data_IF_107786460659
#
_entry.id   IF_107786460659
#
_cell.length_a   1.000
_cell.length_b   1.000
_cell.length_c   1.000
_cell.angle_alpha   90.00
_cell.angle_beta   90.00
_cell.angle_gamma   90.00
#
_symmetry.space_group_name_H-M   'P 1'
#
loop_
_entity.id
_entity.type
_entity.pdbx_description
1 polymer ?
#
# COMPACT_ATOMS: atom_id res chain seq x y z
N UNK A 1 68.39 21.91 3.27
CA UNK A 1 67.32 23.17 2.45
C UNK A 1 66.36 23.45 2.76
N UNK A 2 65.95 24.15 2.86
CA UNK A 2 64.61 25.08 4.03
C UNK A 2 63.26 24.87 3.58
N UNK A 3 62.01 24.21 3.69
CA UNK A 3 61.04 24.40 3.41
C UNK A 3 60.45 25.22 4.46
N UNK A 4 59.66 26.22 4.10
CA UNK A 4 58.89 27.46 5.01
C UNK A 4 57.35 27.16 5.23
N UNK A 5 56.63 25.99 5.81
CA UNK A 5 55.51 25.85 5.81
C UNK A 5 54.54 27.73 6.39
N UNK A 6 53.10 27.89 5.01
CA UNK A 6 52.72 28.69 5.21
C UNK A 6 51.47 28.73 5.96
N UNK A 7 51.50 29.31 7.56
CA UNK A 7 50.05 29.11 8.16
C UNK A 7 49.06 30.18 7.71
N UNK A 8 48.04 29.56 7.16
CA UNK A 8 46.68 30.15 6.69
C UNK A 8 45.83 30.65 8.25
N UNK A 9 45.42 31.19 8.98
CA UNK A 9 44.92 31.02 10.15
C UNK A 9 42.85 31.35 9.50
N UNK A 10 42.33 30.94 9.42
CA UNK A 10 40.76 30.80 9.30
C UNK A 10 40.12 31.52 10.05
N UNK A 11 39.79 32.84 10.19
CA UNK A 11 38.54 33.60 11.10
C UNK A 11 37.26 33.03 10.92
N UNK A 12 37.03 32.80 12.13
CA UNK A 12 35.44 31.98 12.24
C UNK A 12 34.91 33.17 12.65
N UNK A 13 34.10 33.99 11.41
CA UNK A 13 33.03 35.02 11.66
C UNK A 13 32.09 34.17 12.08
N UNK A 14 31.83 34.42 13.46
CA UNK A 14 30.05 34.13 14.16
C UNK A 14 28.85 34.75 14.06
N UNK A 15 28.19 34.67 12.52
CA UNK A 15 27.11 35.50 12.66
C UNK A 15 26.08 35.36 13.67
N UNK A 16 26.11 35.43 15.01
CA UNK A 16 24.70 36.08 15.71
C UNK A 16 23.60 36.22 15.16
N UNK A 17 22.20 35.05 14.36
CA UNK A 17 21.46 35.61 13.87
C UNK A 17 20.86 35.45 14.98
N UNK A 18 20.18 37.12 15.13
CA UNK A 18 18.90 37.42 16.38
C UNK A 18 17.98 36.52 15.42
N UNK A 19 16.81 36.26 16.78
CA UNK A 19 15.56 35.26 16.33
C UNK A 19 14.53 36.97 15.52
N UNK A 20 14.21 36.76 14.42
CA UNK A 20 13.01 37.41 13.82
C UNK A 20 11.94 37.29 14.04
N UNK A 21 11.90 38.06 15.26
CA UNK A 21 10.47 38.03 15.79
C UNK A 21 9.12 38.25 14.66
N UNK A 22 8.51 37.19 14.54
CA UNK A 22 7.62 37.09 13.75
C UNK A 22 6.13 37.77 14.13
N UNK A 23 6.32 39.14 12.89
CA UNK A 23 5.15 39.45 13.03
C UNK A 23 3.71 39.04 13.33
N UNK A 24 2.95 39.91 14.92
CA UNK A 24 1.39 39.02 14.76
C UNK A 24 0.66 39.29 13.53
N UNK A 25 0.03 37.82 13.02
CA UNK A 25 -0.53 38.47 11.92
C UNK A 25 -1.84 39.22 11.86
N UNK A 26 -2.43 39.96 10.92
CA UNK A 26 -2.98 41.19 11.17
C UNK A 26 -3.69 41.02 9.56
N UNK A 27 -5.09 41.55 9.63
CA UNK A 27 -5.72 41.08 8.23
C UNK A 27 -5.50 42.26 7.61
N UNK A 28 -4.72 42.07 6.05
CA UNK A 28 -4.13 42.99 5.00
C UNK A 28 -2.65 42.64 5.15
N UNK A 29 -1.94 42.32 6.06
CA UNK A 29 -0.64 42.54 6.68
C UNK A 29 0.00 41.37 6.13
N UNK A 30 1.16 41.86 5.21
CA UNK A 30 2.17 41.08 4.08
C UNK A 30 2.31 39.68 5.41
N UNK A 31 2.42 38.49 4.09
CA UNK A 31 2.61 37.57 4.45
C UNK A 31 3.82 36.94 3.81
N UNK A 32 4.65 35.67 3.89
CA UNK A 32 5.25 34.93 3.25
C UNK A 32 5.02 34.05 2.12
N UNK A 33 4.36 33.04 2.84
CA UNK A 33 3.76 31.64 1.97
C UNK A 33 2.72 31.67 2.24
N UNK A 34 1.74 31.58 0.56
CA UNK A 34 0.30 31.55 0.36
C UNK A 34 -0.09 29.79 0.96
N UNK A 35 -1.13 30.23 1.73
CA UNK A 35 -1.85 28.60 2.36
C UNK A 35 -1.21 28.65 3.56
N UNK A 36 -0.04 29.42 4.26
CA UNK A 36 0.22 29.21 6.05
C UNK A 36 -0.94 29.59 6.32
N UNK A 37 -1.02 29.50 7.75
CA UNK A 37 -2.33 30.16 8.93
C UNK A 37 -1.38 30.50 10.50
N UNK A 38 -2.02 31.00 10.90
CA UNK A 38 -1.61 31.79 12.14
C UNK A 38 -2.58 32.25 12.87
N UNK A 39 -2.47 32.13 14.16
CA UNK A 39 -3.74 32.74 14.98
C UNK A 39 -3.39 33.53 15.99
N UNK A 40 -4.27 35.15 16.14
CA UNK A 40 -4.07 35.79 16.96
C UNK A 40 -5.53 36.59 17.43
N UNK A 41 -5.18 36.97 18.51
CA UNK A 41 -6.75 38.12 18.95
C UNK A 41 -7.66 37.05 18.56
N UNK A 42 -7.64 35.76 19.14
CA UNK A 42 -8.88 34.63 18.87
C UNK A 42 -9.16 34.66 17.76
N UNK A 43 -8.44 34.74 16.20
CA UNK A 43 -9.15 34.20 14.64
C UNK A 43 -8.25 33.76 14.57
N UNK A 44 -8.33 32.79 13.73
CA UNK A 44 -7.30 31.99 12.76
C UNK A 44 -7.21 32.69 10.82
N UNK A 45 -6.27 33.17 10.97
CA UNK A 45 -5.43 34.01 9.68
C UNK A 45 -4.89 32.90 8.51
N UNK A 46 -5.27 32.86 7.15
CA UNK A 46 -4.48 32.38 6.23
C UNK A 46 -4.24 33.19 5.50
N UNK A 47 -3.02 32.94 5.19
CA UNK A 47 -2.69 33.80 4.04
C UNK A 47 -2.59 33.56 2.34
N UNK A 48 -3.14 34.44 1.96
CA UNK A 48 -3.99 34.22 0.75
C UNK A 48 -3.47 35.44 -0.53
N UNK A 49 -3.46 34.92 -1.65
CA UNK A 49 -2.90 36.12 -2.47
C UNK A 49 -4.11 37.13 -3.09
N UNK A 50 -3.77 38.33 -3.13
CA UNK A 50 -4.62 38.94 -3.23
C UNK A 50 -3.79 40.72 -3.91
N UNK A 51 -3.93 39.73 -5.70
CA UNK A 51 -3.54 40.68 -7.34
C UNK A 51 -2.12 39.75 -6.98
N UNK A 52 -0.82 41.01 -7.09
CA UNK A 52 0.27 40.10 -7.20
C UNK A 52 1.10 40.41 -5.77
N UNK A 53 0.29 40.33 -4.66
CA UNK A 53 1.37 40.62 -2.81
C UNK A 53 0.02 39.16 -2.51
N UNK A 54 1.30 38.18 -1.29
CA UNK A 54 0.60 37.67 -0.40
C UNK A 54 0.48 38.74 1.18
N UNK A 55 -1.23 38.22 1.13
CA UNK A 55 -1.20 39.08 2.43
C UNK A 55 -2.08 37.95 3.26
N UNK A 56 -2.00 38.43 4.62
CA UNK A 56 -3.31 37.80 5.79
C UNK A 56 -4.94 38.04 5.66
N UNK A 57 -5.70 36.95 5.40
CA UNK A 57 -7.22 37.32 5.60
C UNK A 57 -7.73 38.06 6.70
N UNK A 58 -8.73 38.31 6.59
CA UNK A 58 -9.73 38.55 7.56
C UNK A 58 -9.79 38.09 8.99
N UNK A 59 -9.16 36.93 8.82
CA UNK A 59 -9.40 35.93 9.78
C UNK A 59 -10.72 35.43 10.33
N UNK A 60 -11.00 33.88 10.70
CA UNK A 60 -12.14 33.50 11.25
C UNK A 60 -11.95 33.42 12.45
N UNK A 61 -13.23 33.93 13.54
CA UNK A 61 -12.95 33.84 14.90
C UNK A 61 -13.21 32.40 15.35
N UNK A 62 -12.27 31.85 16.36
CA UNK A 62 -12.27 30.54 16.45
C UNK A 62 -12.89 30.66 18.50
N UNK A 63 -14.44 30.03 17.93
CA UNK A 63 -15.42 29.69 18.78
C UNK A 63 -14.71 29.24 20.16
N UNK A 64 -14.42 29.90 21.15
CA UNK A 64 -13.65 28.81 22.74
C UNK A 64 -14.44 27.88 23.01
N UNK A 65 -13.88 26.79 23.33
CA UNK A 65 -14.83 25.45 23.76
C UNK A 65 -15.65 26.19 25.51
N UNK A 66 -16.38 25.75 25.31
CA UNK A 66 -17.28 26.51 26.90
C UNK A 66 -16.56 25.91 27.93
N UNK A 67 -15.91 26.15 28.80
CA UNK A 67 -15.60 25.92 30.09
C UNK A 67 -17.05 24.96 30.97
N UNK A 68 -16.65 24.00 31.29
CA UNK A 68 -17.72 23.29 31.85
C UNK A 68 -18.38 24.53 33.10
N UNK A 69 -19.36 24.92 33.18
CA UNK A 69 -19.86 25.50 34.38
C UNK A 69 -20.00 24.46 35.79
N UNK A 70 -19.68 25.27 36.83
CA UNK A 70 -19.72 24.82 38.40
C UNK A 70 -21.12 24.28 38.40
N UNK A 71 -21.48 22.90 38.66
CA UNK A 71 -22.85 22.56 38.81
C UNK A 71 -23.33 22.79 40.31
N UNK A 72 -24.35 23.79 40.73
CA UNK A 72 -24.51 24.32 41.57
C UNK A 72 -25.46 23.18 42.40
N UNK A 73 -25.16 22.21 43.42
CA UNK A 73 -26.03 21.76 44.43
C UNK A 73 -27.80 21.69 44.46
N UNK A 74 -28.57 21.11 43.81
CA UNK A 74 -29.65 21.65 44.69
C UNK A 74 -30.01 20.79 45.84
N UNK A 75 -30.92 22.30 46.73
CA UNK A 75 -31.68 21.39 47.72
C UNK A 75 -32.36 20.76 47.50
N UNK A 76 -32.25 19.80 48.87
CA UNK A 76 -33.63 18.55 48.21
C UNK A 76 -34.61 19.15 48.09
N UNK A 77 -35.09 18.60 47.37
CA UNK A 77 -36.77 18.86 47.09
C UNK A 77 -37.78 17.12 47.23
N UNK A 78 -38.31 17.22 48.14
CA UNK A 78 -39.17 15.98 48.84
C UNK A 78 -39.79 14.93 47.66
N UNK A 79 -39.01 13.73 48.05
CA UNK A 79 -39.15 12.85 47.05
C UNK A 79 -40.70 12.14 46.59
N UNK A 80 -41.10 12.23 45.58
CA UNK A 80 -42.36 12.06 45.15
C UNK A 80 -41.98 10.28 45.32
N UNK A 81 -43.26 9.86 45.75
CA UNK A 81 -43.58 8.13 45.61
C UNK A 81 -43.00 7.53 44.50
N UNK A 82 -42.21 6.40 44.00
CA UNK A 82 -41.99 5.56 43.16
C UNK A 82 -43.19 5.32 42.35
N UNK A 83 -43.18 5.96 41.08
CA UNK A 83 -44.19 5.46 40.11
C UNK A 83 -43.62 3.52 39.56
N UNK A 84 -44.35 2.68 39.55
CA UNK A 84 -43.67 1.45 39.51
C UNK A 84 -43.02 1.64 38.01
N UNK A 85 -41.86 1.19 37.77
CA UNK A 85 -40.89 0.91 36.84
C UNK A 85 -41.30 0.34 35.74
N UNK A 86 -41.52 0.80 34.39
CA UNK A 86 -41.86 -0.35 33.59
C UNK A 86 -41.00 -1.64 33.48
N UNK A 87 -41.22 -2.79 33.48
CA UNK A 87 -40.96 -4.14 33.51
C UNK A 87 -40.61 -3.62 32.12
N UNK A 88 -39.14 -4.11 32.31
CA UNK A 88 -38.12 -3.81 30.69
C UNK A 88 -38.58 -5.34 30.05
N UNK A 89 -38.88 -4.87 28.91
CA UNK A 89 -39.15 -6.28 27.95
C UNK A 89 -37.04 -6.87 27.66
N UNK A 90 -37.23 -8.23 27.77
CA UNK A 90 -35.91 -8.46 27.22
C UNK A 90 -35.43 -8.08 25.86
N UNK A 91 -34.46 -7.72 25.68
CA UNK A 91 -34.02 -7.03 24.24
C UNK A 91 -33.42 -8.48 23.83
N UNK A 92 -34.22 -9.04 22.85
CA UNK A 92 -34.09 -10.33 22.60
C UNK A 92 -32.27 -10.36 21.78
N UNK A 93 -32.03 -11.73 22.55
CA UNK A 93 -30.34 -11.70 22.62
C UNK A 93 -29.71 -11.95 21.09
N UNK A 94 -29.29 -11.69 20.57
CA UNK A 94 -28.44 -11.62 19.59
C UNK A 94 -28.61 -13.07 18.98
N UNK A 95 -28.91 -13.89 17.81
CA UNK A 95 -29.33 -15.05 17.57
C UNK A 95 -27.76 -14.83 16.59
N UNK A 96 -27.05 -16.09 17.50
CA UNK A 96 -25.40 -16.08 17.45
C UNK A 96 -25.45 -16.46 15.39
N UNK A 97 -24.77 -15.30 14.88
CA UNK A 97 -24.33 -15.61 13.67
C UNK A 97 -23.49 -16.71 13.12
N UNK A 98 -23.90 -17.87 12.73
CA UNK A 98 -23.37 -19.09 11.82
C UNK A 98 -22.01 -19.15 12.19
N UNK A 99 -21.03 -19.88 12.44
CA UNK A 99 -19.54 -19.85 12.25
C UNK A 99 -19.23 -19.96 11.22
N UNK A 100 -18.61 -19.51 9.73
CA UNK A 100 -18.08 -19.47 8.61
C UNK A 100 -17.90 -21.23 8.62
N UNK A 101 -18.03 -21.85 7.16
CA UNK A 101 -17.08 -23.24 7.23
C UNK A 101 -16.35 -22.92 6.00
N UNK A 102 -15.64 -23.88 6.07
CA UNK A 102 -14.54 -24.09 4.28
C UNK A 102 -15.61 -24.32 3.55
N UNK A 103 -15.49 -23.98 2.37
CA UNK A 103 -16.12 -24.63 1.39
C UNK A 103 -14.87 -25.81 0.09
N UNK A 104 -15.05 -26.02 -0.23
CA UNK A 104 -14.52 -26.92 -1.34
C UNK A 104 -14.61 -25.79 -2.49
N UNK A 105 -14.20 -24.92 -2.91
CA UNK A 105 -13.77 -23.88 -4.11
C UNK A 105 -13.59 -24.39 -5.07
N UNK A 106 -13.97 -24.29 -5.99
CA UNK A 106 -14.22 -24.95 -7.61
C UNK A 106 -14.29 -23.84 -8.62
N UNK A 107 -14.05 -24.48 -9.66
CA UNK A 107 -14.62 -23.30 -11.16
C UNK A 107 -15.84 -23.39 -11.11
N UNK A 108 -16.46 -24.64 -10.98
CA UNK A 108 -17.86 -24.96 -11.05
C UNK A 108 -18.76 -24.13 -10.04
N UNK A 109 -18.17 -24.25 -9.05
CA UNK A 109 -19.10 -23.34 -7.73
C UNK A 109 -18.52 -21.73 -7.50
N UNK A 110 -17.61 -21.44 -7.53
CA UNK A 110 -17.12 -20.36 -6.97
C UNK A 110 -18.30 -19.01 -7.10
N UNK A 111 -18.55 -19.37 -8.67
CA UNK A 111 -19.66 -17.97 -8.70
C UNK A 111 -20.60 -17.59 -7.67
N UNK A 112 -21.55 -18.84 -7.41
CA UNK A 112 -22.63 -19.26 -6.29
C UNK A 112 -21.82 -18.58 -4.53
N UNK A 113 -20.53 -19.01 -4.51
CA UNK A 113 -19.95 -19.08 -3.36
C UNK A 113 -19.05 -17.90 -3.43
N UNK A 114 -19.49 -16.50 -3.86
CA UNK A 114 -18.28 -15.52 -3.55
C UNK A 114 -18.20 -15.11 -2.28
N UNK A 115 -19.07 -15.09 -1.67
CA UNK A 115 -18.94 -14.76 -0.04
C UNK A 115 -18.21 -15.51 0.84
N UNK A 116 -17.94 -16.75 0.27
CA UNK A 116 -17.24 -17.52 1.28
C UNK A 116 -15.45 -17.23 0.82
N UNK A 117 -15.26 -16.54 -0.23
CA UNK A 117 -13.52 -16.22 -0.91
C UNK A 117 -12.92 -15.69 0.52
N UNK A 118 -13.22 -14.98 0.45
CA UNK A 118 -12.50 -13.88 1.76
C UNK A 118 -12.02 -15.34 3.16
N UNK A 119 -13.37 -15.55 3.70
CA UNK A 119 -13.04 -16.68 4.62
C UNK A 119 -12.26 -17.89 4.23
N UNK A 120 -12.43 -18.70 2.82
CA UNK A 120 -11.18 -19.65 2.51
C UNK A 120 -10.16 -19.37 2.72
N UNK A 121 -9.81 -18.10 2.08
CA UNK A 121 -8.48 -17.63 1.68
C UNK A 121 -7.21 -17.54 2.95
N UNK A 122 -8.35 -16.95 3.83
CA UNK A 122 -7.73 -16.41 4.70
C UNK A 122 -7.80 -17.62 5.63
N UNK A 123 -8.70 -18.54 6.27
CA UNK A 123 -8.06 -19.85 6.34
C UNK A 123 -6.85 -20.67 6.13
N UNK A 124 -7.09 -20.74 5.04
CA UNK A 124 -5.92 -21.60 3.76
C UNK A 124 -4.52 -20.80 4.06
N UNK A 125 -4.53 -20.01 4.18
CA UNK A 125 -3.45 -18.37 4.66
C UNK A 125 -2.94 -19.07 6.27
N UNK A 126 -3.79 -18.78 6.65
CA UNK A 126 -3.58 -19.00 8.51
C UNK A 126 -2.74 -20.48 8.54
N UNK A 127 -3.33 -21.48 8.23
CA UNK A 127 -3.26 -22.88 7.88
C UNK A 127 -1.38 -23.23 7.24
N UNK A 128 -1.10 -22.12 6.10
CA UNK A 128 0.29 -21.76 5.51
C UNK A 128 0.98 -21.41 6.32
N UNK A 129 0.78 -20.17 7.48
CA UNK A 129 1.13 -19.65 8.21
C UNK A 129 1.76 -20.25 9.04
N UNK A 130 1.27 -21.16 9.64
CA UNK A 130 0.94 -21.95 11.01
C UNK A 130 2.08 -23.05 11.43
N UNK A 131 2.86 -23.06 10.10
CA UNK A 131 4.39 -23.71 10.07
C UNK A 131 5.62 -23.30 10.81
N UNK A 132 6.04 -24.20 11.35
CA UNK A 132 7.40 -23.81 12.47
C UNK A 132 8.41 -22.74 11.28
N UNK A 133 8.50 -22.69 10.11
CA UNK A 133 9.35 -22.03 8.87
C UNK A 133 9.60 -20.64 10.07
N UNK A 134 10.85 -20.09 10.13
CA UNK A 134 11.52 -19.07 10.42
C UNK A 134 12.45 -18.70 9.48
N UNK A 135 11.82 -16.92 8.96
CA UNK A 135 12.64 -16.59 8.01
C UNK A 135 14.16 -16.09 8.31
N UNK A 136 15.02 -16.46 8.16
CA UNK A 136 16.89 -16.37 7.56
C UNK A 136 17.04 -15.14 6.89
N UNK A 137 16.02 -14.48 6.25
CA UNK A 137 16.12 -13.51 5.77
C UNK A 137 17.11 -11.95 5.51
N UNK A 138 18.04 -11.29 5.47
CA UNK A 138 18.75 -10.50 6.13
C UNK A 138 18.34 -8.65 5.18
N UNK A 139 17.86 -8.34 6.08
CA UNK A 139 16.80 -7.08 5.73
C UNK A 139 17.85 -5.85 6.23
N UNK A 140 18.12 -5.34 4.85
CA UNK A 140 19.32 -3.75 4.73
C UNK A 140 18.53 -2.68 4.94
N UNK A 141 18.37 -2.04 5.52
CA UNK A 141 17.54 -0.83 5.25
C UNK A 141 18.42 0.56 5.30
N UNK A 142 17.93 0.80 4.23
CA UNK A 142 18.76 1.83 3.44
C UNK A 142 17.98 3.13 3.72
N UNK A 143 18.59 4.42 4.32
CA UNK A 143 17.48 5.60 4.34
C UNK A 143 18.34 6.53 3.61
N UNK A 144 17.88 7.76 2.62
CA UNK A 144 18.59 8.62 2.42
C UNK A 144 18.57 9.62 3.55
N UNK A 145 19.81 10.25 3.36
CA UNK A 145 20.11 11.44 4.22
C UNK A 145 19.51 12.44 4.87
N UNK A 146 18.36 13.12 3.97
CA UNK A 146 17.48 14.23 4.24
C UNK A 146 15.72 12.90 4.41
N UNK A 147 16.19 11.98 4.37
CA UNK A 147 14.71 11.14 4.18
C UNK A 147 14.20 10.66 5.71
N UNK A 148 12.78 10.92 6.46
CA UNK A 148 12.86 10.41 7.52
C UNK A 148 12.29 9.31 8.04
N UNK A 149 12.63 8.13 8.48
CA UNK A 149 12.07 6.72 7.66
C UNK A 149 10.64 6.32 8.43
N UNK A 150 10.12 5.48 7.69
CA UNK A 150 8.66 6.14 7.66
C UNK A 150 8.49 4.77 8.47
N UNK A 151 8.81 3.85 8.77
CA UNK A 151 8.11 2.47 9.28
C UNK A 151 9.22 1.99 10.33
N UNK A 152 9.63 2.09 11.44
CA UNK A 152 10.56 1.53 12.13
C UNK A 152 10.38 -0.24 12.41
N UNK A 153 9.77 -0.72 11.72
CA UNK A 153 9.24 -1.66 11.52
C UNK A 153 9.14 -2.64 10.37
N UNK A 154 9.79 -1.93 9.15
CA UNK A 154 9.64 -2.27 7.46
C UNK A 154 10.49 -3.10 7.67
N UNK A 155 11.03 -3.93 8.06
CA UNK A 155 12.00 -5.17 8.11
C UNK A 155 10.89 -6.71 8.61
N UNK A 156 9.79 -6.30 8.98
CA UNK A 156 9.11 -7.11 9.22
C UNK A 156 7.83 -7.92 8.47
N UNK A 157 7.86 -6.48 7.39
CA UNK A 157 6.73 -7.04 6.08
C UNK A 157 7.68 -8.06 5.20
N UNK A 158 9.07 -7.96 5.23
CA UNK A 158 9.68 -8.89 4.16
C UNK A 158 10.05 -10.22 5.05
N UNK A 159 10.11 -10.48 5.64
CA UNK A 159 10.24 -11.63 6.90
C UNK A 159 8.78 -12.55 6.89
N UNK A 160 7.48 -11.53 7.04
CA UNK A 160 6.42 -11.73 6.51
C UNK A 160 6.42 -13.26 5.46
N UNK A 161 6.60 -11.24 4.09
CA UNK A 161 6.57 -12.22 3.10
C UNK A 161 7.15 -13.34 2.78
N UNK A 162 8.63 -13.60 3.54
CA UNK A 162 10.01 -14.76 3.06
C UNK A 162 8.77 -15.81 4.09
N UNK A 163 8.24 -15.96 4.76
CA UNK A 163 7.62 -16.54 5.22
C UNK A 163 6.05 -17.42 4.40
N UNK A 164 5.34 -16.12 3.82
CA UNK A 164 4.48 -16.69 2.54
C UNK A 164 5.02 -17.57 1.75
N UNK A 165 6.32 -17.18 1.05
CA UNK A 165 6.73 -18.05 0.19
C UNK A 165 7.86 -19.02 0.54
N UNK A 166 7.46 -19.56 1.81
CA UNK A 166 8.68 -20.75 2.09
C UNK A 166 8.89 -21.73 1.50
N UNK A 167 7.66 -21.81 0.85
CA UNK A 167 7.92 -23.54 -0.77
C UNK A 167 8.68 -22.83 -1.82
N UNK A 168 9.45 -21.84 -2.07
CA UNK A 168 9.96 -21.24 -3.32
C UNK A 168 11.39 -20.77 -2.91
N UNK A 169 12.01 -20.68 -4.39
CA UNK A 169 13.11 -19.82 -3.79
C UNK A 169 12.83 -18.73 -3.71
N UNK A 170 13.74 -18.09 -2.91
CA UNK A 170 13.59 -16.56 -2.50
C UNK A 170 15.12 -16.13 -2.26
N UNK A 171 15.10 -14.63 -2.34
CA UNK A 171 15.99 -13.94 -2.06
C UNK A 171 16.70 -14.11 -0.57
N UNK A 172 18.34 -14.63 -0.22
CA UNK A 172 18.17 -14.84 1.34
C UNK A 172 18.64 -12.96 1.94
N UNK A 173 18.51 -11.89 0.79
CA UNK A 173 19.30 -10.35 1.70
C UNK A 173 18.13 -9.22 0.63
N UNK A 174 17.45 -9.03 0.87
CA UNK A 174 17.20 -7.44 0.76
C UNK A 174 17.73 -6.47 1.11
N UNK A 175 17.55 -5.64 0.13
CA UNK A 175 18.12 -3.56 -0.13
C UNK A 175 16.74 -2.88 0.24
N UNK A 176 16.45 -2.93 0.98
CA UNK A 176 15.42 -1.81 1.59
C UNK A 176 15.57 -0.38 1.49
N UNK A 177 15.66 0.43 0.23
CA UNK A 177 15.76 1.74 -0.31
C UNK A 177 14.80 2.36 -0.02
N UNK A 178 14.90 3.67 1.16
CA UNK A 178 13.80 4.91 1.64
C UNK A 178 14.55 6.03 0.85
N UNK A 179 13.66 6.81 0.44
CA UNK A 179 14.16 7.87 0.00
C UNK A 179 12.70 9.04 -0.08
N UNK A 180 13.05 10.58 -0.06
CA UNK A 180 12.10 11.47 -0.36
C UNK A 180 12.55 11.85 -2.37
N UNK A 181 12.35 12.94 -2.44
CA UNK A 181 12.67 13.76 -3.62
C UNK A 181 13.91 14.38 -3.45
N UNK A 182 13.89 14.65 -2.22
CA UNK A 182 15.10 15.20 -2.04
C UNK A 182 16.43 14.86 -2.13
N UNK A 183 16.47 13.15 -2.09
CA UNK A 183 17.22 12.13 -1.73
C UNK A 183 16.97 11.07 -3.25
N UNK A 184 16.49 11.98 -4.43
CA UNK A 184 16.20 10.93 -5.53
C UNK A 184 17.39 10.45 -6.46
N UNK A 185 18.63 11.21 -6.19
CA UNK A 185 19.89 11.16 -7.16
C UNK A 185 20.97 10.38 -5.93
N UNK A 186 20.80 10.10 -4.40
CA UNK A 186 21.30 9.23 -3.68
C UNK A 186 20.60 8.25 -3.92
N UNK A 187 19.10 8.22 -4.10
CA UNK A 187 18.47 6.56 -4.10
C UNK A 187 19.02 6.06 -5.46
N UNK A 188 18.99 6.34 -6.66
CA UNK A 188 19.39 6.15 -7.89
C UNK A 188 20.85 5.33 -7.71
N UNK A 189 21.85 6.74 -7.34
CA UNK A 189 23.12 5.90 -7.24
C UNK A 189 23.13 4.37 -5.94
N UNK A 190 22.09 4.49 -5.34
CA UNK A 190 22.03 3.63 -4.29
C UNK A 190 21.96 2.05 -4.84
N UNK A 191 20.74 2.31 -6.12
CA UNK A 191 20.10 1.40 -6.70
C UNK A 191 21.69 0.99 -8.11
N UNK A 192 22.05 1.90 -8.82
CA UNK A 192 23.15 1.88 -9.43
C UNK A 192 24.20 1.01 -9.38
N UNK A 193 24.96 1.00 -8.33
CA UNK A 193 25.76 0.16 -7.69
C UNK A 193 25.38 -1.06 -7.19
N UNK A 194 24.47 -1.61 -7.20
CA UNK A 194 23.81 -3.09 -6.65
C UNK A 194 23.15 -3.66 -8.11
N UNK A 195 22.55 -3.16 -8.80
CA UNK A 195 21.67 -3.40 -10.28
C UNK A 195 22.00 -2.62 -11.65
N UNK A 196 23.34 -1.98 -11.27
CA UNK A 196 23.33 -1.40 -12.64
C UNK A 196 22.95 0.16 -13.22
N UNK A 197 23.40 1.14 -13.78
CA UNK A 197 23.05 2.38 -14.01
C UNK A 197 21.59 2.09 -15.04
N UNK A 198 21.02 1.30 -15.59
CA UNK A 198 19.79 1.30 -16.78
C UNK A 198 18.65 1.16 -15.55
N UNK A 199 18.76 0.25 -14.78
CA UNK A 199 17.98 -0.51 -13.45
C UNK A 199 17.39 0.92 -12.70
N UNK A 200 18.89 1.49 -12.66
CA UNK A 200 18.39 2.87 -11.25
C UNK A 200 17.85 4.06 -12.53
N UNK A 201 18.57 4.17 -13.69
CA UNK A 201 17.68 5.29 -14.46
C UNK A 201 15.91 4.79 -14.91
N UNK A 202 15.66 3.49 -15.32
CA UNK A 202 14.27 3.02 -15.41
C UNK A 202 13.29 3.43 -13.81
N UNK A 203 13.83 3.29 -13.06
CA UNK A 203 13.05 2.70 -11.51
C UNK A 203 12.92 3.91 -10.99
N UNK A 204 14.03 5.00 -10.76
CA UNK A 204 13.77 6.05 -10.35
C UNK A 204 12.95 6.79 -11.14
N UNK A 205 13.49 7.19 -11.90
CA UNK A 205 12.91 7.99 -12.98
C UNK A 205 10.86 7.23 -13.40
N UNK A 206 10.42 6.50 -13.21
CA UNK A 206 9.30 5.58 -12.89
C UNK A 206 8.88 6.20 -11.48
N UNK A 207 9.15 5.82 -10.38
CA UNK A 207 9.02 5.93 -9.22
C UNK A 207 8.81 7.13 -8.25
N UNK A 208 10.01 8.07 -8.84
CA UNK A 208 10.05 9.27 -8.59
C UNK A 208 10.08 10.66 -9.76
N UNK A 209 9.44 10.66 -10.51
CA UNK A 209 9.48 11.54 -11.82
C UNK A 209 9.41 13.16 -11.04
N UNK A 210 9.28 13.36 -10.19
CA UNK A 210 8.97 14.93 -9.92
C UNK A 210 8.79 14.80 -8.06
N UNK A 211 8.87 15.26 -7.85
CA UNK A 211 8.33 16.04 -6.05
C UNK A 211 6.99 16.00 -5.73
N UNK A 212 6.29 15.60 -6.89
CA UNK A 212 4.85 15.69 -6.83
C UNK A 212 4.28 14.55 -6.74
N UNK A 213 5.48 13.51 -7.59
CA UNK A 213 5.21 12.12 -7.52
C UNK A 213 6.07 11.32 -7.52
N UNK A 214 6.81 10.88 -6.20
CA UNK A 214 7.72 10.51 -5.49
C UNK A 214 6.84 9.65 -4.54
N UNK A 215 6.25 8.63 -4.67
CA UNK A 215 5.30 7.65 -3.56
C UNK A 215 5.38 6.29 -4.58
N UNK A 216 5.99 6.14 -5.24
CA UNK A 216 5.60 4.89 -5.81
C UNK A 216 6.77 3.63 -5.27
N UNK A 217 6.87 2.60 -4.84
CA UNK A 217 7.53 1.45 -4.79
C UNK A 217 7.41 0.60 -5.97
N UNK A 218 9.06 0.03 -5.85
CA UNK A 218 9.24 -0.97 -6.67
C UNK A 218 10.44 -1.61 -6.30
N UNK A 219 10.69 -2.95 -7.08
CA UNK A 219 11.32 -4.71 -6.66
C UNK A 219 12.40 -4.42 -7.60
N UNK A 220 14.03 -5.01 -7.82
CA UNK A 220 14.32 -5.63 -8.25
C UNK A 220 15.59 -6.26 -8.18
N UNK A 221 16.46 -7.14 -8.84
CA UNK A 221 17.35 -8.07 -8.40
C UNK A 221 18.76 -7.15 -8.63
N UNK A 222 19.85 -7.55 -7.65
CA UNK A 222 21.20 -7.33 -7.76
C UNK A 222 21.94 -7.77 -8.74
N UNK A 223 23.21 -7.82 -8.97
CA UNK A 223 23.95 -7.97 -9.79
C UNK A 223 24.48 -9.43 -9.49
N UNK A 224 24.24 -9.76 -8.39
CA UNK A 224 24.88 -10.78 -7.44
C UNK A 224 23.69 -11.79 -6.98
N UNK A 225 22.46 -11.63 -7.48
CA UNK A 225 21.17 -12.22 -7.06
C UNK A 225 20.35 -11.85 -5.68
N UNK A 226 20.74 -10.62 -5.02
CA UNK A 226 19.95 -10.19 -4.14
C UNK A 226 18.91 -9.29 -4.57
N UNK A 227 17.67 -9.20 -3.85
CA UNK A 227 16.49 -8.55 -3.88
C UNK A 227 16.75 -6.62 -3.59
N UNK A 228 16.27 -5.93 -4.47
CA UNK A 228 16.03 -4.59 -3.86
C UNK A 228 15.08 -4.19 -3.79
N UNK A 229 14.36 -3.59 -2.81
CA UNK A 229 13.22 -2.94 -3.16
C UNK A 229 13.19 -1.64 -2.44
N UNK A 230 12.88 -0.52 -3.46
CA UNK A 230 12.97 0.57 -2.97
C UNK A 230 11.24 1.52 -2.84
N UNK A 231 11.59 2.71 -1.96
CA UNK A 231 10.23 3.06 -1.53
C UNK A 231 10.26 4.67 -1.52
N UNK A 232 9.97 5.59 -1.95
CA UNK A 232 9.90 6.93 -2.54
C UNK A 232 8.75 7.29 -1.46
N UNK A 233 8.93 8.42 -0.78
CA UNK A 233 7.63 8.98 0.05
C UNK A 233 8.05 10.07 -0.26
N UNK A 234 6.06 11.09 -0.30
CA UNK A 234 6.15 12.41 -0.15
C UNK A 234 6.84 13.39 1.02
N UNK A 235 7.05 14.24 0.86
CA UNK A 235 7.92 15.22 1.36
C UNK A 235 7.76 14.87 2.59
N UNK A 236 8.94 15.30 3.61
CA UNK A 236 9.08 15.51 5.30
C UNK A 236 7.50 16.28 5.83
N UNK A 237 7.05 15.16 6.31
CA UNK A 237 5.68 15.78 7.09
C UNK A 237 4.50 14.76 6.38
N UNK A 238 4.61 13.94 5.37
CA UNK A 238 3.48 13.50 4.42
C UNK A 238 2.93 12.07 5.46
N UNK A 239 1.62 12.10 5.81
CA UNK A 239 1.07 10.93 6.44
C UNK A 239 1.51 9.61 5.54
N UNK A 240 1.94 8.56 5.86
CA UNK A 240 1.98 7.34 5.53
C UNK A 240 0.53 7.31 5.14
N UNK A 241 0.64 5.94 4.08
CA UNK A 241 -0.28 5.50 4.13
C UNK A 241 -0.77 3.87 5.17
N UNK A 242 -1.67 3.48 5.03
CA UNK A 242 -2.26 2.36 5.75
C UNK A 242 -1.26 0.98 5.68
N UNK A 243 -0.83 0.93 4.14
CA UNK A 243 -0.38 -0.41 3.71
C UNK A 243 1.44 0.02 3.76
N UNK A 244 2.14 1.49 4.03
CA UNK A 244 3.07 1.99 4.16
C UNK A 244 3.38 1.02 5.85
N UNK A 245 2.21 1.26 6.86
CA UNK A 245 2.94 1.20 7.86
C UNK A 245 2.23 -0.13 8.44
N UNK A 246 1.72 -0.83 7.43
CA UNK A 246 1.31 -2.76 8.01
C UNK A 246 2.18 -3.27 7.45
N UNK A 247 3.34 -3.24 6.76
CA UNK A 247 4.06 -3.96 5.95
C UNK A 247 3.59 -4.45 4.48
N UNK A 248 2.25 -3.78 4.10
CA UNK A 248 1.37 -4.66 2.85
C UNK A 248 2.77 -4.47 1.88
N UNK A 249 2.99 -3.23 1.41
CA UNK A 249 4.17 -2.47 0.43
C UNK A 249 5.18 -3.39 0.59
N UNK A 250 5.67 -3.62 1.67
CA UNK A 250 7.32 -4.70 1.71
C UNK A 250 7.02 -5.90 1.24
N UNK A 251 5.30 -6.65 1.94
CA UNK A 251 4.95 -7.95 1.24
C UNK A 251 5.02 -8.14 -0.36
N UNK A 252 4.52 -6.71 -0.77
CA UNK A 252 4.40 -6.74 -2.25
C UNK A 252 5.25 -6.79 -3.26
N UNK A 253 6.48 -5.72 -2.82
CA UNK A 253 7.29 -5.47 -3.41
C UNK A 253 8.56 -6.72 -3.33
N UNK A 254 8.08 -7.70 -2.41
CA UNK A 254 9.36 -8.88 -1.64
C UNK A 254 8.27 -9.80 -2.70
N UNK A 255 7.06 -10.36 -3.08
CA UNK A 255 6.63 -10.90 -4.05
C UNK A 255 7.25 -10.75 -5.79
N UNK A 256 6.99 -9.60 -5.93
CA UNK A 256 7.82 -9.39 -7.59
C UNK A 256 9.18 -9.46 -7.18
N UNK A 257 9.72 -9.85 -6.23
CA UNK A 257 11.27 -10.21 -5.92
C UNK A 257 11.14 -11.70 -6.04
N UNK A 258 10.54 -12.05 -5.21
CA UNK A 258 10.38 -14.18 -5.45
C UNK A 258 9.79 -14.27 -6.76
N UNK A 259 9.20 -13.87 -7.56
CA UNK A 259 8.50 -14.30 -8.63
C UNK A 259 9.86 -14.20 -9.53
N UNK A 260 10.69 -12.80 -10.11
CA UNK A 260 11.81 -13.09 -10.42
C UNK A 260 12.89 -14.14 -9.95
N UNK A 261 13.12 -14.28 -8.83
CA UNK A 261 13.50 -15.65 -7.90
C UNK A 261 13.22 -17.13 -9.08
N UNK A 262 11.94 -17.23 -9.20
CA UNK A 262 11.72 -18.32 -9.67
C UNK A 262 11.50 -18.06 -11.57
N UNK A 263 11.71 -16.69 -12.13
CA UNK A 263 12.21 -16.61 -13.54
C UNK A 263 13.63 -16.48 -13.84
N UNK A 264 14.46 -17.12 -12.91
CA UNK A 264 16.18 -16.77 -12.90
C UNK A 264 16.58 -17.63 -13.95
N UNK A 265 15.88 -19.19 -14.40
CA UNK A 265 16.46 -19.51 -15.33
C UNK A 265 16.87 -19.28 -16.49
N UNK A 266 15.97 -18.25 -17.07
CA UNK A 266 15.06 -17.63 -18.25
C UNK A 266 15.31 -15.90 -18.11
N UNK A 267 16.53 -15.81 -17.90
CA UNK A 267 17.78 -14.84 -18.13
C UNK A 267 17.20 -13.62 -18.97
N UNK A 268 16.74 -12.52 -18.77
CA UNK A 268 16.57 -11.57 -19.74
C UNK A 268 15.00 -10.90 -20.05
N UNK A 269 14.32 -11.93 -19.99
CA UNK A 269 12.60 -11.04 -20.54
C UNK A 269 11.67 -11.51 -19.56
N UNK A 270 11.80 -10.97 -18.47
CA UNK A 270 10.92 -11.73 -16.78
C UNK A 270 9.41 -10.93 -17.22
N UNK A 271 9.31 -9.60 -17.99
CA UNK A 271 8.17 -8.94 -18.04
C UNK A 271 6.86 -9.32 -19.19
N UNK A 272 7.33 -10.28 -19.97
CA UNK A 272 6.47 -11.09 -20.95
C UNK A 272 5.87 -12.49 -20.55
N UNK A 273 6.39 -13.22 -19.79
CA UNK A 273 5.72 -14.36 -19.35
C UNK A 273 4.66 -14.57 -18.47
N UNK A 274 4.11 -13.71 -18.10
CA UNK A 274 3.20 -13.87 -17.10
C UNK A 274 2.64 -12.13 -17.59
N UNK A 275 1.07 -12.22 -17.48
CA UNK A 275 0.11 -10.93 -17.72
C UNK A 275 0.59 -9.96 -16.58
N UNK A 276 0.44 -8.75 -16.67
CA UNK A 276 0.88 -7.59 -15.44
C UNK A 276 -0.10 -7.66 -14.51
N UNK A 277 -1.45 -8.13 -15.20
CA UNK A 277 -2.50 -7.60 -14.27
C UNK A 277 -2.16 -9.04 -12.95
N UNK A 278 -2.01 -9.83 -13.45
CA UNK A 278 -1.56 -11.20 -12.94
C UNK A 278 -0.25 -11.07 -12.23
N UNK A 279 0.88 -10.16 -12.33
CA UNK A 279 2.41 -9.95 -11.43
C UNK A 279 1.78 -9.21 -10.54
N UNK A 280 1.23 -7.99 -10.96
CA UNK A 280 0.68 -7.18 -9.86
C UNK A 280 -0.70 -7.60 -8.56
N UNK A 281 -1.89 -8.41 -9.49
CA UNK A 281 -2.14 -9.33 -8.25
C UNK A 281 -1.93 -9.83 -7.85
N UNK A 282 -0.74 -10.57 -7.75
CA UNK A 282 -0.22 -11.76 -6.87
C UNK A 282 0.19 -10.88 -5.97
N UNK A 283 0.88 -10.16 -6.29
CA UNK A 283 2.15 -9.14 -5.23
C UNK A 283 1.09 -8.05 -4.12
N UNK A 284 -0.31 -7.45 -4.88
CA UNK A 284 -1.33 -7.02 -4.21
C UNK A 284 -1.91 -7.84 -2.94
N UNK A 285 -2.46 -8.74 -3.52
CA UNK A 285 -2.77 -10.53 -3.53
C UNK A 285 -1.88 -10.54 -1.45
N UNK A 286 -0.49 -11.16 -2.10
CA UNK A 286 0.37 -11.11 -0.59
C UNK A 286 0.25 -10.70 0.16
N UNK A 287 0.54 -9.03 -0.38
CA UNK A 287 0.74 -8.15 0.59
C UNK A 287 -0.32 -7.53 1.28
N UNK A 288 -1.77 -7.64 1.03
CA UNK A 288 -2.69 -7.66 1.51
C UNK A 288 -3.17 -8.36 2.74
N UNK A 289 -2.75 -9.69 2.13
CA UNK A 289 -3.31 -11.00 3.47
C UNK A 289 -2.19 -11.13 4.34
N UNK A 290 -1.02 -10.76 3.90
CA UNK A 290 0.33 -10.74 4.92
C UNK A 290 0.40 -9.68 6.18
N UNK A 291 -0.48 -8.60 5.59
CA UNK A 291 -0.73 -7.14 6.64
C UNK A 291 -1.72 -7.31 7.86
N UNK A 292 -2.72 -8.52 7.42
CA UNK A 292 -3.68 -8.42 8.72
C UNK A 292 -3.66 -9.74 9.07
N UNK A 293 -3.72 -9.45 10.89
CA UNK A 293 -3.55 -10.42 11.54
C UNK A 293 -5.00 -11.42 11.83
N UNK A 294 -6.30 -10.72 11.10
CA UNK A 294 -7.67 -11.40 11.62
C UNK A 294 -8.61 -11.57 10.51
N UNK A 295 -9.20 -12.41 10.15
CA UNK A 295 -10.11 -12.26 9.39
C UNK A 295 -11.03 -10.70 8.98
N UNK A 296 -11.94 -10.50 10.28
CA UNK A 296 -12.46 -8.79 10.67
C UNK A 296 -11.35 -8.35 9.57
N UNK A 297 -9.90 -7.98 9.85
CA UNK A 297 -9.39 -6.86 9.32
C UNK A 297 -9.60 -6.56 7.85
N UNK A 298 -8.81 -8.08 7.90
CA UNK A 298 -8.90 -8.67 6.02
C UNK A 298 -10.20 -8.69 5.20
N UNK A 299 -11.45 -8.88 5.94
CA UNK A 299 -12.41 -8.29 5.65
C UNK A 299 -13.12 -6.59 5.46
N UNK A 300 -12.82 -6.05 5.99
CA UNK A 300 -12.95 -4.83 6.51
C UNK A 300 -11.91 -4.19 5.34
N UNK A 301 -11.03 -4.58 5.28
CA UNK A 301 -9.66 -3.49 4.01
C UNK A 301 -10.62 -4.37 2.61
N UNK A 302 -11.05 -5.48 2.68
CA UNK A 302 -11.56 -5.98 1.39
C UNK A 302 -12.92 -5.29 0.69
N UNK A 303 -13.99 -4.84 1.94
CA UNK A 303 -14.85 -3.91 2.06
C UNK A 303 -14.48 -2.31 1.30
N UNK A 304 -13.41 -2.18 1.78
CA UNK A 304 -12.85 -0.72 1.92
C UNK A 304 -12.42 -0.90 0.10
N UNK A 305 -11.47 -2.08 -0.21
CA UNK A 305 -11.23 -1.87 -1.63
C UNK A 305 -12.12 -2.38 -3.13
N UNK A 306 -13.14 -2.79 -2.59
CA UNK A 306 -14.60 -3.04 -3.51
C UNK A 306 -15.69 -1.66 -3.20
N UNK A 307 -15.91 -1.38 -2.10
CA UNK A 307 -16.62 -0.24 -1.97
C UNK A 307 -16.27 0.83 -1.76
N UNK A 308 -14.74 1.34 -1.77
CA UNK A 308 -14.25 2.28 -1.52
C UNK A 308 -14.42 3.31 -2.46
N UNK A 309 -14.87 4.44 -2.26
CA UNK A 309 -14.85 5.54 -2.93
C UNK A 309 -14.26 6.44 -3.54
N UNK A 310 -13.13 5.70 -4.67
CA UNK A 310 -12.13 6.27 -5.37
C UNK A 310 -12.28 7.13 -6.19
N UNK A 311 -12.36 8.72 -6.64
CA UNK A 311 -12.68 9.37 -7.13
C UNK A 311 -12.54 9.26 -8.28
N UNK A 312 -11.21 8.60 -8.58
CA UNK A 312 -10.06 8.20 -9.77
C UNK A 312 -10.71 7.14 -10.41
N UNK A 313 -11.23 5.94 -9.83
CA UNK A 313 -11.94 4.79 -11.23
C UNK A 313 -12.40 5.50 -12.14
N UNK A 314 -12.01 5.35 -13.36
CA UNK A 314 -12.96 5.43 -14.28
C UNK A 314 -13.92 4.50 -14.84
N UNK A 315 -13.33 3.04 -14.02
CA UNK A 315 -14.19 2.27 -14.01
C UNK A 315 -15.26 1.83 -13.33
N UNK A 316 -16.02 2.50 -13.84
CA UNK A 316 -17.89 2.74 -13.63
C UNK A 316 -18.46 1.18 -14.09
N UNK A 317 -18.10 0.21 -14.67
CA UNK A 317 -18.63 -0.78 -15.27
C UNK A 317 -17.90 -2.12 -15.15
N UNK A 318 -18.23 -2.49 -14.01
CA UNK A 318 -17.67 -4.38 -13.48
C UNK A 318 -18.68 -4.70 -14.14
N UNK A 319 -19.34 -5.02 -15.08
CA UNK A 319 -19.54 -5.85 -15.81
C UNK A 319 -18.60 -7.51 -16.20
N UNK A 320 -18.70 -8.53 -16.19
CA UNK A 320 -17.94 -9.41 -17.25
C UNK A 320 -17.39 -9.00 -18.07
N UNK A 321 -17.92 -8.75 -19.21
CA UNK A 321 -17.22 -8.17 -20.11
C UNK A 321 -16.11 -7.84 -20.38
N UNK A 322 -16.26 -6.31 -19.65
CA UNK A 322 -15.68 -5.63 -19.08
C UNK A 322 -14.09 -6.03 -18.61
N UNK A 323 -14.59 -7.03 -16.86
CA UNK A 323 -13.42 -7.79 -16.60
C UNK A 323 -12.40 -8.57 -17.94
N UNK A 324 -13.39 -9.40 -19.01
CA UNK A 324 -12.44 -10.04 -19.77
C UNK A 324 -11.48 -9.27 -20.51
N UNK A 325 -12.13 -7.84 -21.36
CA UNK A 325 -11.27 -7.10 -21.85
C UNK A 325 -10.17 -6.50 -20.67
N UNK A 326 -10.45 -6.38 -19.54
CA UNK A 326 -9.21 -6.34 -18.61
C UNK A 326 -7.97 -7.26 -18.71
N UNK A 327 -8.45 -8.76 -18.54
CA UNK A 327 -7.57 -9.47 -18.85
C UNK A 327 -6.78 -9.81 -20.31
N UNK A 328 -6.99 -9.40 -20.67
CA UNK A 328 -6.95 -9.08 -22.51
C UNK A 328 -6.12 -7.73 -22.77
N UNK A 329 -6.11 -6.95 -21.93
CA UNK A 329 -5.69 -5.17 -22.73
C UNK A 329 -4.29 -5.35 -21.56
N UNK A 330 -4.14 -6.04 -20.32
CA UNK A 330 -3.26 -6.04 -19.18
C UNK A 330 -2.50 -7.30 -19.56
N UNK A 331 -2.35 -7.78 -20.92
CA UNK A 331 -1.71 -9.61 -20.82
C UNK A 331 -0.03 -9.12 -21.42
N UNK A 332 -0.03 -7.43 -22.07
CA UNK A 332 1.50 -6.95 -22.03
C UNK A 332 1.43 -5.71 -21.85
N UNK A 333 2.46 -5.34 -21.11
CA UNK A 333 2.92 -3.79 -20.65
C UNK A 333 2.89 -3.07 -21.85
N UNK A 334 1.28 -2.18 -21.76
CA UNK A 334 1.59 -1.02 -22.60
C UNK A 334 1.58 -0.20 -21.18
N UNK A 335 1.75 0.90 -22.47
CA UNK A 335 2.38 2.45 -21.71
C UNK A 335 0.81 3.21 -20.92
N UNK A 336 0.40 2.55 -19.67
CA UNK A 336 -0.37 2.63 -19.25
C UNK A 336 -1.05 3.76 -18.31
N UNK A 337 -1.94 4.23 -18.38
CA UNK A 337 -2.34 5.63 -17.58
C UNK A 337 -2.21 5.49 -16.09
N UNK A 338 -1.71 6.32 -15.13
CA UNK A 338 -1.91 6.19 -14.24
C UNK A 338 -3.19 5.85 -13.53
N UNK A 339 -4.35 5.96 -13.93
CA UNK A 339 -5.69 5.66 -13.78
C UNK A 339 -5.90 3.85 -13.92
N UNK A 340 -5.75 3.21 -15.45
CA UNK A 340 -5.36 2.44 -15.64
C UNK A 340 -4.64 1.12 -14.73
N UNK A 341 -3.38 1.82 -14.14
CA UNK A 341 -2.75 0.64 -13.19
C UNK A 341 -3.43 0.55 -12.11
N UNK A 342 -4.50 1.19 -11.44
CA UNK A 342 -5.11 0.85 -10.42
C UNK A 342 -5.64 -0.05 -10.57
N UNK A 343 -5.90 -0.87 -11.71
CA UNK A 343 -7.04 -1.98 -11.97
C UNK A 343 -6.00 -2.57 -11.84
N UNK A 344 -4.87 -2.97 -12.29
CA UNK A 344 -3.53 -4.22 -11.76
C UNK A 344 -4.11 -4.58 -10.45
N UNK A 345 -4.15 -3.37 -9.63
CA UNK A 345 -3.92 -3.68 -8.00
C UNK A 345 -5.11 -4.17 -7.18
N UNK A 346 -6.52 -3.66 -7.85
CA UNK A 346 -7.93 -3.81 -7.56
C UNK A 346 -8.08 -5.18 -7.96
N UNK A 347 -8.57 -5.38 -9.86
CA UNK A 347 -8.66 -6.69 -10.45
C UNK A 347 -8.16 -7.71 -10.42
N UNK A 348 -6.84 -7.05 -10.53
CA UNK A 348 -5.89 -8.01 -10.36
C UNK A 348 -5.92 -9.14 -9.10
N UNK A 349 -5.67 -8.47 -7.97
CA UNK A 349 -5.71 -9.43 -6.78
C UNK A 349 -6.91 -9.72 -6.09
N UNK A 350 -8.30 -9.49 -7.23
CA UNK A 350 -9.77 -10.03 -6.60
C UNK A 350 -9.93 -11.29 -7.54
N UNK A 351 -8.91 -11.26 -8.85
CA UNK A 351 -8.85 -12.33 -9.30
C UNK A 351 -7.96 -13.56 -8.52
N UNK A 352 -6.54 -13.04 -8.35
CA UNK A 352 -5.66 -13.77 -8.19
C UNK A 352 -6.03 -14.14 -6.10
N UNK A 353 -6.76 -13.52 -5.63
CA UNK A 353 -8.21 -13.96 -4.40
C UNK A 353 -8.87 -15.33 -4.74
N UNK A 354 -9.53 -15.29 -5.94
CA UNK A 354 -10.22 -16.59 -6.28
C UNK A 354 -9.99 -17.62 -6.69
N UNK A 355 -8.62 -17.48 -7.45
CA UNK A 355 -7.76 -18.35 -8.10
C UNK A 355 -7.13 -19.31 -6.88
N UNK A 356 -6.33 -18.46 -5.81
CA UNK A 356 -6.28 -18.68 -4.28
C UNK A 356 -7.13 -19.72 -3.72
N UNK A 357 -8.33 -19.21 -3.30
CA UNK A 357 -9.14 -20.09 -2.96
C UNK A 357 -9.38 -20.96 -3.30
N UNK A 358 -9.32 -21.56 -4.81
CA UNK A 358 -9.51 -22.74 -5.82
C UNK A 358 -8.42 -23.50 -5.43
N UNK A 359 -7.48 -23.03 -5.77
CA UNK A 359 -6.04 -23.65 -6.31
C UNK A 359 -4.87 -23.59 -4.34
N UNK A 360 -5.21 -22.81 -3.66
CA UNK A 360 -4.10 -23.13 -2.59
C UNK A 360 -3.15 -21.71 -2.52
N UNK A 361 -2.92 -21.88 -1.04
CA UNK A 361 -2.10 -20.12 -1.35
C UNK A 361 -0.64 -20.22 -2.46
N UNK A 362 -0.07 -20.74 -2.69
CA UNK A 362 0.87 -21.74 -3.58
C UNK A 362 0.71 -21.48 -5.06
N UNK A 363 -0.64 -22.01 -5.07
CA UNK A 363 -1.15 -21.61 -6.88
C UNK A 363 -0.69 -20.73 -7.51
N UNK A 364 -0.62 -19.71 -7.30
CA UNK A 364 -0.35 -18.48 -8.24
C UNK A 364 1.59 -18.39 -8.45
N UNK A 365 2.31 -18.48 -7.00
CA UNK A 365 3.47 -18.25 -7.01
C UNK A 365 3.93 -19.75 -8.36
N UNK A 366 3.24 -20.81 -8.50
CA UNK A 366 3.31 -22.25 -8.66
C UNK A 366 3.08 -21.74 -10.32
N UNK A 367 2.80 -20.83 -11.16
CA UNK A 367 2.52 -20.07 -12.44
C UNK A 367 3.57 -19.71 -12.58
N UNK A 368 4.71 -18.66 -11.86
CA UNK A 368 6.12 -18.66 -12.41
C UNK A 368 6.88 -19.42 -12.63
N UNK A 369 6.67 -20.44 -11.50
CA UNK A 369 7.55 -21.82 -11.45
C UNK A 369 7.69 -22.44 -13.19
N UNK A 370 5.96 -22.68 -13.28
CA UNK A 370 5.90 -23.90 -14.93
C UNK A 370 6.29 -22.60 -15.89
N UNK A 371 6.28 -21.39 -15.62
CA UNK A 371 6.30 -20.45 -17.16
C UNK A 371 7.94 -20.53 -17.01
N UNK A 372 8.72 -20.22 -15.61
CA UNK A 372 10.32 -20.65 -15.96
C UNK A 372 10.90 -21.83 -16.25
N UNK A 373 10.11 -22.61 -17.04
CA UNK A 373 10.05 -23.70 -17.47
C UNK A 373 9.97 -24.36 -18.54
N UNK A 374 9.62 -22.87 -19.79
CA UNK A 374 9.40 -22.30 -21.25
C UNK A 374 7.76 -22.96 -21.15
N UNK A 375 6.78 -23.04 -20.24
CA UNK A 375 5.47 -23.02 -20.86
C UNK A 375 4.83 -21.70 -21.33
N UNK A 376 4.13 -21.22 -21.40
CA UNK A 376 3.15 -20.20 -21.91
C UNK A 376 2.21 -19.97 -20.52
N UNK A 377 2.08 -18.97 -20.13
CA UNK A 377 1.12 -18.37 -18.84
C UNK A 377 -0.40 -19.34 -18.93
N UNK A 378 -1.02 -19.39 -20.27
CA UNK A 378 -1.75 -20.83 -20.67
C UNK A 378 -1.85 -21.60 -20.17
N UNK A 379 -0.76 -22.50 -20.86
CA UNK A 379 -0.03 -24.11 -20.72
C UNK A 379 -0.01 -24.21 -18.91
N UNK A 380 0.87 -22.93 -18.43
CA UNK A 380 1.04 -23.04 -16.99
C UNK A 380 -0.20 -23.15 -16.23
N UNK A 381 -1.12 -22.08 -16.84
CA UNK A 381 -2.70 -22.26 -15.43
C UNK A 381 -3.32 -23.55 -15.71
N UNK A 382 -3.56 -23.95 -17.10
CA UNK A 382 -3.44 -25.41 -17.12
C UNK A 382 -3.31 -26.30 -16.13
N UNK A 383 -2.29 -26.75 -16.25
CA UNK A 383 -1.23 -27.35 -15.37
C UNK A 383 -1.50 -27.37 -13.95
N UNK A 384 -1.57 -25.83 -13.76
CA UNK A 384 -1.86 -25.57 -11.95
C UNK A 384 -3.25 -25.99 -11.43
N UNK A 385 -4.02 -25.23 -12.53
CA UNK A 385 -5.61 -25.57 -12.28
C UNK A 385 -6.89 -26.39 -12.72
N UNK A 386 -6.18 -27.04 -13.39
CA UNK A 386 -6.67 -28.62 -14.32
C UNK A 386 -7.84 -27.84 -15.48
N UNK A 387 -8.14 -26.60 -15.63
CA UNK A 387 -8.54 -26.01 -16.74
C UNK A 387 -8.33 -25.32 -17.95
N UNK A 388 -8.65 -24.98 -18.69
CA UNK A 388 -8.18 -24.06 -20.29
C UNK A 388 -8.27 -22.91 -19.53
N UNK A 389 -7.61 -21.68 -19.43
CA UNK A 389 -7.40 -20.18 -19.65
C UNK A 389 -8.47 -19.91 -19.87
N UNK A 390 -9.05 -19.83 -21.41
CA UNK A 390 -10.54 -19.40 -22.02
C UNK A 390 -11.78 -20.16 -21.61
N UNK A 391 -11.75 -21.17 -20.74
CA UNK A 391 -13.13 -21.45 -20.32
C UNK A 391 -13.20 -20.86 -18.71
N UNK A 392 -11.48 -20.42 -17.52
CA UNK A 392 -11.72 -20.09 -16.69
C UNK A 392 -11.87 -18.13 -16.54
N UNK A 393 -11.66 -17.54 -17.33
CA UNK A 393 -11.54 -16.58 -17.48
C UNK A 393 -12.86 -15.64 -17.13
N UNK A 394 -13.69 -16.41 -18.20
CA UNK A 394 -15.08 -16.06 -17.79
C UNK A 394 -15.70 -15.89 -16.86
N UNK A 395 -15.47 -17.24 -16.03
CA UNK A 395 -16.00 -17.25 -14.55
C UNK A 395 -15.16 -16.24 -13.57
N UNK A 396 -14.03 -16.49 -13.83
CA UNK A 396 -12.71 -15.10 -12.80
C UNK A 396 -13.45 -13.79 -13.02
N UNK A 397 -14.10 -13.48 -14.22
CA UNK A 397 -14.83 -12.53 -14.86
C UNK A 397 -15.90 -12.50 -13.88
N UNK A 398 -16.75 -13.42 -13.54
CA UNK A 398 -18.00 -13.45 -12.88
C UNK A 398 -17.73 -12.68 -11.58
N UNK A 399 -17.05 -13.63 -10.78
CA UNK A 399 -16.69 -13.70 -9.48
C UNK A 399 -16.09 -12.03 -9.53
N UNK A 400 -14.98 -11.87 -9.85
CA UNK A 400 -14.77 -10.17 -9.52
C UNK A 400 -15.70 -9.28 -10.00
N UNK A 401 -16.94 -9.58 -10.94
CA UNK A 401 -18.01 -8.93 -11.43
C UNK A 401 -19.00 -8.94 -10.06
N UNK A 402 -19.40 -9.70 -9.64
CA UNK A 402 -20.14 -10.16 -8.60
C UNK A 402 -19.39 -9.22 -6.83
N UNK A 403 -18.36 -9.58 -7.02
CA UNK A 403 -17.63 -8.84 -5.68
C UNK A 403 -17.61 -7.25 -5.95
N UNK A 404 -17.81 -6.94 -6.84
CA UNK A 404 -17.52 -5.26 -7.12
C UNK A 404 -18.99 -4.44 -7.20
N UNK A 405 -19.99 -5.15 -7.93
CA UNK A 405 -21.21 -5.11 -8.08
C UNK A 405 -22.26 -5.12 -6.73
N UNK A 406 -21.58 -5.20 -5.31
CA UNK A 406 -22.53 -5.22 -4.64
C UNK A 406 -22.46 -3.62 -4.16
N UNK A 407 -21.13 -2.74 -4.71
CA UNK A 407 -20.79 -1.75 -4.15
C UNK A 407 -21.48 -0.57 -5.58
N UNK A 408 -21.37 -1.12 -6.89
CA UNK A 408 -22.10 -0.77 -8.03
C UNK A 408 -22.40 -1.05 -8.97
N UNK A 409 -23.77 -1.24 -8.66
CA UNK A 409 -24.83 -1.77 -9.24
C UNK A 409 -24.85 -1.55 -10.78
#
# INVERSE_FOLDING_TARGET
MHNKGLAIAIALLLVLASPVHAATPKAGAKCTKAGATATATGKKFTCVKSGTKLVWNKGVTIKAATKPTPVVTPTPTPIPTPEPSPTLTPTPTPTPTPTPTLKDLTFSNIVENVDAIAFNVFSKFQTHMATNYQSSIKVNTIVGPNTVPVNKNSADGFRIGSKIFQNFKQPDEVFAIYYTFADKEWARNQIAIRAGQNVADFQIGYSCPSAARCWDASASITLDWKAISHFGASDPGGALSPGELNGEIQIHEFTHSVSFFQLNPIRGNYYNLTPDWFGEGHASFAGKLGAYTSLEQYAAHRRQVHGGNRPQSDIKDYRPENILRFYESFSKAPEVSPIQRFYLYSLGWSTIEALAAIGGIDSPMNLFVETSKGLTFKQAFKKIYGIEWEAAAPILAEVVSKQFRVYYP
#
